data_IF_607405264109
#
_entry.id   IF_607405264109
#
_cell.length_a   1.000
_cell.length_b   1.000
_cell.length_c   1.000
_cell.angle_alpha   90.00
_cell.angle_beta   90.00
_cell.angle_gamma   90.00
#
_symmetry.space_group_name_H-M   'P 1'
#
loop_
_entity.id
_entity.type
_entity.pdbx_description
1 polymer ?
#
# COMPACT_ATOMS: atom_id res chain seq x y z
N UNK A 1 1.27 15.65 -19.33
CA UNK A 1 2.16 15.51 -18.32
C UNK A 1 3.27 14.85 -17.48
N UNK A 2 3.92 14.98 -16.82
CA UNK A 2 4.78 13.81 -16.08
C UNK A 2 3.79 13.37 -15.40
N UNK A 3 3.89 12.02 -15.38
CA UNK A 3 3.27 11.22 -14.63
C UNK A 3 2.98 11.05 -12.90
N UNK A 4 1.73 11.47 -12.20
CA UNK A 4 1.86 11.84 -11.08
C UNK A 4 1.03 10.48 -10.11
N UNK A 5 2.22 10.14 -9.19
CA UNK A 5 2.02 8.35 -8.59
C UNK A 5 1.10 8.83 -7.24
N UNK A 6 1.01 10.07 -6.81
CA UNK A 6 0.08 10.35 -5.71
C UNK A 6 -1.04 11.56 -6.18
N UNK A 7 -1.92 11.09 -7.10
CA UNK A 7 -2.82 12.05 -7.37
C UNK A 7 -3.53 12.67 -5.91
N UNK A 8 -4.26 13.34 -5.81
CA UNK A 8 -4.74 14.36 -4.84
C UNK A 8 -5.80 15.07 -5.35
N UNK A 9 -7.15 15.00 -4.53
CA UNK A 9 -8.14 15.67 -4.93
C UNK A 9 -8.94 15.64 -6.12
N UNK A 10 -10.07 16.13 -6.46
CA UNK A 10 -10.81 16.30 -7.47
C UNK A 10 -9.78 16.91 -8.86
N UNK A 11 -8.89 16.13 -9.07
CA UNK A 11 -8.00 16.22 -10.73
C UNK A 11 -8.37 15.48 -11.58
N UNK A 12 -7.55 16.46 -13.08
CA UNK A 12 -7.78 15.80 -14.15
C UNK A 12 -6.78 15.82 -14.66
N UNK A 13 -6.08 15.05 -15.59
CA UNK A 13 -4.35 14.63 -16.24
C UNK A 13 -4.85 14.13 -17.51
N UNK A 14 -3.91 13.87 -18.52
CA UNK A 14 -3.69 13.89 -19.95
C UNK A 14 -2.56 13.33 -19.65
N UNK A 15 -2.31 11.78 -19.59
CA UNK A 15 -0.75 11.37 -20.04
C UNK A 15 -0.88 10.99 -21.40
N UNK A 16 0.82 11.17 -22.00
CA UNK A 16 0.72 10.78 -22.92
C UNK A 16 1.00 9.11 -23.19
N UNK A 17 0.77 8.67 -24.43
CA UNK A 17 0.87 6.94 -24.40
C UNK A 17 1.65 6.37 -24.46
N UNK A 18 3.19 6.87 -24.47
CA UNK A 18 4.37 6.18 -23.76
C UNK A 18 4.79 6.25 -22.94
N UNK A 19 3.69 6.54 -21.90
CA UNK A 19 3.96 6.80 -20.47
C UNK A 19 3.45 5.18 -19.99
N UNK A 20 4.71 4.55 -19.56
CA UNK A 20 4.10 3.01 -19.23
C UNK A 20 3.69 3.09 -17.66
N UNK A 21 3.49 4.26 -16.57
CA UNK A 21 2.68 4.13 -15.51
C UNK A 21 1.51 4.38 -15.77
N UNK A 22 1.08 5.13 -17.06
CA UNK A 22 -0.03 5.79 -16.94
C UNK A 22 -0.74 4.59 -17.78
N UNK A 23 -0.50 3.79 -19.26
CA UNK A 23 -0.70 2.75 -19.53
C UNK A 23 -1.26 1.71 -18.83
N UNK A 24 -0.29 1.61 -17.88
CA UNK A 24 -0.63 0.48 -16.45
C UNK A 24 -1.22 1.10 -15.18
N UNK A 25 -1.89 2.26 -15.47
CA UNK A 25 -3.31 2.90 -14.90
C UNK A 25 -1.92 2.87 -13.40
N UNK A 26 -0.98 3.06 -13.13
CA UNK A 26 -0.29 2.73 -11.68
C UNK A 26 -0.91 4.06 -10.97
N UNK A 27 -1.03 3.45 -9.11
CA UNK A 27 -1.10 4.65 -8.49
C UNK A 27 -0.62 4.12 -7.66
N UNK A 28 0.25 5.30 -6.35
CA UNK A 28 0.62 5.11 -5.15
C UNK A 28 -0.67 4.76 -3.99
N UNK A 29 -1.08 5.34 -4.14
CA UNK A 29 -2.31 4.87 -3.48
C UNK A 29 -2.72 3.25 -3.37
N UNK A 30 -3.68 2.57 -2.42
CA UNK A 30 -3.86 1.24 -2.71
C UNK A 30 -5.79 0.85 -3.50
N UNK A 31 -5.54 1.01 -4.61
CA UNK A 31 -6.63 1.02 -5.28
C UNK A 31 -7.29 -0.53 -6.17
N UNK A 32 -8.12 -0.64 -5.99
CA UNK A 32 -9.03 -1.95 -6.42
C UNK A 32 -9.81 -1.62 -7.66
N UNK A 33 -10.37 -2.59 -8.33
CA UNK A 33 -11.05 -2.50 -10.03
C UNK A 33 -12.44 -2.31 -9.34
N UNK A 34 -13.12 -1.60 -9.84
CA UNK A 34 -14.62 -1.44 -9.30
C UNK A 34 -15.33 -2.08 -10.50
N UNK A 35 -16.58 -2.53 -10.60
CA UNK A 35 -17.20 -2.60 -11.89
C UNK A 35 -18.42 -0.68 -11.88
N UNK A 36 -17.73 -0.94 -12.96
CA UNK A 36 -18.71 0.78 -13.56
C UNK A 36 -20.29 0.34 -15.38
N UNK A 37 -19.70 -0.78 -15.36
CA UNK A 37 -20.98 -1.48 -16.42
C UNK A 37 -19.97 -0.67 -17.81
N UNK A 38 -19.16 -0.28 -17.86
CA UNK A 38 -18.24 0.64 -18.94
C UNK A 38 -17.13 -0.16 -19.11
N UNK A 39 -17.05 -0.56 -20.27
CA UNK A 39 -14.95 -1.17 -20.62
C UNK A 39 -14.27 -0.13 -21.17
N UNK A 40 -15.19 1.09 -21.82
CA UNK A 40 -14.15 1.85 -21.94
C UNK A 40 -13.10 2.74 -21.11
N UNK A 41 -13.82 2.83 -19.65
CA UNK A 41 -13.62 3.64 -18.37
C UNK A 41 -13.14 2.78 -17.32
N UNK A 42 -12.02 2.35 -17.17
CA UNK A 42 -11.56 1.26 -16.35
C UNK A 42 -11.43 2.19 -14.44
N UNK A 43 -12.76 2.11 -13.96
CA UNK A 43 -12.62 2.71 -12.42
C UNK A 43 -12.42 1.72 -11.32
N UNK A 44 -11.29 2.55 -10.51
CA UNK A 44 -10.85 2.09 -9.93
C UNK A 44 -11.17 3.00 -8.26
N UNK A 45 -11.76 2.20 -7.19
CA UNK A 45 -11.93 2.97 -5.96
C UNK A 45 -10.45 2.59 -4.66
N UNK A 46 -10.02 3.87 -3.52
CA UNK A 46 -9.15 3.05 -2.91
C UNK A 46 -9.43 2.48 -1.87
N UNK A 47 -8.49 1.75 -1.60
CA UNK A 47 -9.22 0.81 -0.26
C UNK A 47 -8.98 1.51 1.39
N UNK A 48 -8.37 2.18 1.28
CA UNK A 48 -7.38 2.71 2.27
C UNK A 48 -5.89 2.17 2.91
N UNK A 49 -5.74 2.31 4.08
CA UNK A 49 -4.23 1.78 4.37
C UNK A 49 -4.68 0.72 5.67
N UNK A 50 -3.41 -0.07 5.68
CA UNK A 50 -3.55 -0.64 7.15
C UNK A 50 -2.66 0.08 8.11
N UNK A 51 -3.12 -0.03 9.69
CA UNK A 51 -2.10 0.74 10.38
C UNK A 51 -2.43 0.52 11.66
N UNK A 52 -1.30 0.58 12.59
CA UNK A 52 -1.40 -0.12 14.14
C UNK A 52 -2.57 0.31 15.04
N UNK A 53 -3.70 -0.88 15.26
CA UNK A 53 -4.60 -0.10 16.34
C UNK A 53 -4.11 0.32 17.67
N UNK A 54 -2.62 0.52 17.95
CA UNK A 54 -2.03 1.14 19.39
C UNK A 54 -1.38 2.36 18.72
N UNK A 55 -1.80 2.59 16.89
CA UNK A 55 -1.06 4.21 16.42
C UNK A 55 0.49 3.73 16.98
N UNK A 56 1.13 2.74 17.34
CA UNK A 56 2.86 2.81 17.28
C UNK A 56 3.86 3.38 16.56
N UNK A 57 4.48 3.96 16.95
CA UNK A 57 5.54 4.58 16.39
C UNK A 57 7.03 2.89 16.03
N UNK A 58 7.37 3.17 14.61
CA UNK A 58 8.77 2.10 14.63
C UNK A 58 10.19 3.10 15.21
N UNK A 59 10.78 2.20 15.85
CA UNK A 59 12.48 2.78 15.99
C UNK A 59 13.10 4.06 14.97
N UNK A 60 12.21 3.48 13.98
CA UNK A 60 12.47 4.53 12.96
C UNK A 60 11.78 6.17 12.80
N UNK A 61 10.79 6.02 13.92
CA UNK A 61 10.04 7.18 14.14
C UNK A 61 9.21 7.54 13.47
N UNK A 62 8.60 6.39 12.54
CA UNK A 62 7.57 6.07 11.70
C UNK A 62 6.23 5.63 11.79
N UNK A 63 5.21 5.98 11.34
CA UNK A 63 4.10 5.20 11.78
C UNK A 63 3.97 3.94 10.94
N UNK A 64 3.27 3.15 11.23
CA UNK A 64 3.16 1.71 10.33
C UNK A 64 1.72 2.30 9.36
N UNK A 65 2.44 2.35 7.82
CA UNK A 65 1.42 2.28 7.09
C UNK A 65 1.62 1.34 5.93
N UNK A 66 0.90 -0.33 6.11
CA UNK A 66 1.54 -0.86 5.06
C UNK A 66 0.23 -0.73 4.60
N UNK A 67 0.23 -1.12 2.81
CA UNK A 67 -0.33 -1.49 1.45
C UNK A 67 -1.50 -2.55 2.15
N UNK A 68 -2.74 -2.05 1.86
CA UNK A 68 -3.62 -3.34 1.90
C UNK A 68 -3.54 -4.18 0.45
N UNK A 69 -3.74 -5.50 0.69
CA UNK A 69 -3.85 -6.47 -0.32
C UNK A 69 -5.52 -5.97 -1.20
N UNK A 70 -4.74 -6.42 -2.53
CA UNK A 70 -5.97 -5.80 -3.53
C UNK A 70 -7.56 -7.16 -3.54
N UNK A 71 -6.76 -8.15 -3.51
CA UNK A 71 -7.83 -9.61 -3.66
C UNK A 71 -8.01 -9.11 -1.78
N UNK A 72 -9.77 -9.28 -1.58
CA UNK A 72 -10.20 -9.36 -0.49
C UNK A 72 -9.94 -10.53 0.39
N UNK A 73 -10.02 -11.61 -0.08
CA UNK A 73 -9.58 -12.91 0.83
C UNK A 73 -8.27 -12.32 1.59
N UNK A 74 -7.26 -11.91 0.97
CA UNK A 74 -5.59 -11.81 1.04
C UNK A 74 -5.97 -10.43 2.21
N UNK A 75 -6.87 -9.37 1.58
CA UNK A 75 -7.01 -8.53 2.85
C UNK A 75 -7.54 -8.56 4.46
N UNK A 76 -8.69 -9.35 4.36
CA UNK A 76 -9.22 -10.49 5.52
C UNK A 76 -8.08 -11.00 6.32
N UNK A 77 -7.34 -11.43 5.54
CA UNK A 77 -5.80 -12.37 6.42
C UNK A 77 -5.06 -11.17 7.11
N UNK A 78 -4.92 -10.24 6.19
CA UNK A 78 -4.18 -9.58 6.92
C UNK A 78 -4.70 -8.34 7.97
N UNK A 79 -5.56 -7.94 8.03
CA UNK A 79 -6.24 -7.60 9.41
C UNK A 79 -6.39 -8.67 10.64
N UNK A 80 -5.80 -8.02 11.77
CA UNK A 80 -6.08 -8.46 12.84
C UNK A 80 -4.64 -9.68 13.05
N UNK A 81 -3.85 -9.54 12.21
CA UNK A 81 -2.51 -10.19 12.09
C UNK A 81 -1.55 -8.89 13.32
N UNK A 82 -1.17 -8.93 14.14
CA UNK A 82 -0.10 -9.04 15.13
C UNK A 82 0.61 -7.40 14.30
N UNK A 83 0.53 -6.42 15.04
CA UNK A 83 1.87 -5.41 14.27
C UNK A 83 2.95 -5.60 13.95
N UNK A 84 3.58 -5.26 13.02
CA UNK A 84 5.30 -5.62 12.74
C UNK A 84 5.91 -4.90 13.56
N UNK A 85 5.84 -3.92 14.77
CA UNK A 85 6.50 -3.87 15.27
C UNK A 85 6.44 -3.99 16.43
N UNK A 86 8.01 -5.20 17.21
CA UNK A 86 8.07 -6.21 17.73
C UNK A 86 7.72 -6.05 18.98
N UNK A 87 7.96 -4.37 19.51
CA UNK A 87 7.45 -3.59 20.93
C UNK A 87 6.14 -3.25 20.81
N UNK A 88 5.45 -3.92 20.26
CA UNK A 88 4.12 -3.14 19.83
C UNK A 88 3.20 -4.90 20.19
N UNK A 89 1.71 -4.07 21.00
CA UNK A 89 0.79 -5.22 21.62
C UNK A 89 -0.29 -5.47 20.44
N UNK A 90 -0.11 -4.63 19.79
CA UNK A 90 -1.28 -3.70 18.72
C UNK A 90 -1.81 -4.60 17.43
N UNK A 91 -2.68 -4.56 16.89
CA UNK A 91 -2.53 -5.44 15.49
C UNK A 91 -3.09 -4.69 14.52
N UNK A 92 -3.47 -4.99 13.12
CA UNK A 92 -3.14 -4.18 11.85
C UNK A 92 -4.69 -4.18 11.80
N UNK A 93 -5.13 -2.44 11.27
CA UNK A 93 -6.43 -2.12 11.00
C UNK A 93 -6.49 -1.91 9.49
N UNK A 94 -7.29 -2.23 9.46
CA UNK A 94 -7.76 -1.30 7.85
C UNK A 94 -8.69 0.16 8.33
N UNK A 95 -7.76 1.49 8.40
CA UNK A 95 -8.36 2.68 7.84
C UNK A 95 -8.93 2.62 6.61
N UNK A 96 -9.75 2.54 6.43
CA UNK A 96 -10.63 2.56 5.32
C UNK A 96 -11.07 4.19 4.96
N UNK A 97 -10.52 4.09 3.35
CA UNK A 97 -10.65 5.39 2.41
C UNK A 97 -12.45 6.14 2.66
N UNK A 98 -12.28 6.89 2.71
CA UNK A 98 -13.86 7.43 2.76
C UNK A 98 -13.98 9.32 2.44
N UNK A 99 -12.81 9.33 1.60
CA UNK A 99 -12.60 10.96 1.05
C UNK A 99 -13.71 11.49 0.38
N UNK A 100 -14.07 11.07 -0.46
CA UNK A 100 -15.83 10.93 -0.95
C UNK A 100 -16.84 11.25 -1.03
N UNK A 101 -17.11 12.35 -0.17
CA UNK A 101 -18.62 11.65 0.42
C UNK A 101 -19.12 11.07 1.85
N UNK A 102 -17.99 10.30 2.24
CA UNK A 102 -18.25 9.08 2.79
C UNK A 102 -18.04 7.82 2.40
N UNK A 103 -17.65 7.78 1.12
CA UNK A 103 -17.49 7.04 -0.12
C UNK A 103 -16.50 7.08 -0.48
N UNK A 104 -15.27 5.98 -0.86
CA UNK A 104 -13.71 6.07 -1.22
C UNK A 104 -13.24 7.03 -2.19
N UNK A 105 -12.24 7.42 -2.42
CA UNK A 105 -11.26 8.26 -3.43
C UNK A 105 -11.35 7.15 -4.84
N UNK A 106 -12.02 7.78 -5.99
CA UNK A 106 -12.16 6.62 -7.25
C UNK A 106 -11.42 7.56 -8.49
N UNK A 107 -10.84 6.64 -8.95
CA UNK A 107 -10.02 7.27 -10.14
C UNK A 107 -10.41 6.36 -11.37
N UNK A 108 -10.45 7.19 -12.50
CA UNK A 108 -10.80 6.76 -13.39
C UNK A 108 -9.89 7.17 -15.02
N UNK A 109 -9.96 5.92 -15.75
CA UNK A 109 -8.83 5.70 -16.75
C UNK A 109 -9.26 5.42 -17.74
N UNK A 110 -9.14 6.40 -18.72
CA UNK A 110 -9.41 6.21 -20.47
C UNK A 110 -8.26 5.96 -21.54
N UNK A 111 -8.03 5.04 -22.22
CA UNK A 111 -7.16 5.62 -23.51
C UNK A 111 -8.15 5.74 -24.57
N UNK A 112 -7.80 7.52 -24.94
CA UNK A 112 -8.61 7.51 -26.17
C UNK A 112 -7.24 8.50 -27.33
N UNK A 113 -6.72 8.05 -28.69
CA UNK A 113 -6.27 8.74 -29.63
C UNK A 113 -4.72 8.81 -28.64
N UNK A 114 -3.74 7.47 -28.61
CA UNK A 114 -3.08 7.77 -28.10
C UNK A 114 -2.40 8.47 -26.93
N UNK A 115 -3.32 8.47 -26.09
CA UNK A 115 -2.92 9.42 -24.67
C UNK A 115 -4.05 8.79 -23.97
N UNK A 116 -3.39 8.62 -22.38
CA UNK A 116 -4.35 7.78 -21.04
C UNK A 116 -5.04 9.19 -20.41
N UNK A 117 -6.19 9.57 -20.58
CA UNK A 117 -6.77 10.43 -19.36
C UNK A 117 -7.43 9.83 -18.33
N UNK A 118 -6.63 10.79 -17.39
CA UNK A 118 -6.82 10.09 -16.04
C UNK A 118 -7.70 11.17 -15.22
N UNK A 119 -8.80 10.91 -13.92
CA UNK A 119 -9.63 11.82 -13.43
C UNK A 119 -9.78 11.07 -11.98
N UNK A 120 -9.11 11.99 -10.65
CA UNK A 120 -9.77 11.17 -9.70
C UNK A 120 -10.84 12.11 -8.71
N UNK A 121 -11.45 11.45 -7.91
CA UNK A 121 -13.36 12.05 -7.39
C UNK A 121 -12.31 11.87 -5.68
N UNK A 122 -12.56 12.95 -5.22
CA UNK A 122 -12.11 12.91 -3.47
C UNK A 122 -11.04 13.74 -3.17
N UNK A 123 -11.01 13.35 -1.94
CA UNK A 123 -9.84 13.45 -1.10
C UNK A 123 -9.41 12.70 -0.10
N UNK A 124 -8.23 11.75 -0.49
CA UNK A 124 -7.55 10.98 0.43
C UNK A 124 -7.97 11.13 1.93
N UNK A 125 -8.79 10.55 2.74
CA UNK A 125 -8.66 11.14 4.34
C UNK A 125 -7.70 10.28 4.93
N UNK A 126 -6.31 9.90 4.78
CA UNK A 126 -5.44 8.51 5.20
C UNK A 126 -4.33 8.47 4.72
N UNK A 127 -3.21 8.53 5.56
CA UNK A 127 -1.86 8.84 5.33
C UNK A 127 -2.03 7.83 3.90
N UNK A 128 -0.55 7.83 3.32
CA UNK A 128 -0.13 7.26 2.02
C UNK A 128 0.32 5.89 2.19
N UNK A 129 -0.02 4.68 2.13
CA UNK A 129 0.26 3.35 2.08
C UNK A 129 1.68 3.43 1.64
N UNK A 130 2.90 2.35 1.78
CA UNK A 130 3.48 2.07 1.45
C UNK A 130 3.68 1.83 -0.60
N UNK A 131 4.46 2.40 -1.01
CA UNK A 131 4.44 2.12 -2.54
C UNK A 131 4.23 0.68 -2.90
N UNK A 132 3.71 0.04 -3.39
CA UNK A 132 3.85 -1.16 -4.81
C UNK A 132 5.34 -1.41 -4.80
N UNK A 133 6.27 -1.97 -4.30
CA UNK A 133 7.49 -2.46 -5.05
C UNK A 133 7.03 -2.95 -5.80
N UNK A 134 7.23 -2.23 -7.36
CA UNK A 134 7.50 -2.76 -8.77
C UNK A 134 8.32 -3.89 -8.62
N UNK A 135 8.68 -4.53 -8.09
CA UNK A 135 9.71 -5.51 -7.67
C UNK A 135 9.34 -6.63 -6.97
N UNK A 136 9.05 -7.95 -7.77
CA UNK A 136 8.68 -9.02 -6.87
C UNK A 136 9.04 -9.38 -5.49
N UNK A 137 10.33 -8.89 -5.63
CA UNK A 137 11.24 -9.17 -4.16
C UNK A 137 10.61 -8.57 -2.98
N UNK A 138 10.21 -7.61 -3.32
CA UNK A 138 9.75 -6.34 -1.95
C UNK A 138 9.16 -6.79 -1.20
N UNK A 139 7.98 -7.77 -1.79
CA UNK A 139 6.94 -8.88 -1.28
C UNK A 139 7.53 -9.30 0.53
N UNK A 140 8.67 -10.08 0.11
CA UNK A 140 9.49 -10.78 1.17
C UNK A 140 10.76 -10.11 1.73
N UNK A 141 10.76 -9.46 1.06
CA UNK A 141 11.82 -7.92 1.52
C UNK A 141 11.22 -7.84 3.20
N UNK A 142 10.03 -7.06 3.10
CA UNK A 142 9.83 -6.29 4.30
C UNK A 142 9.26 -7.80 5.55
N UNK A 143 8.96 -8.98 5.22
CA UNK A 143 8.96 -10.18 6.14
C UNK A 143 10.48 -10.52 6.61
N UNK A 144 11.44 -10.25 5.62
CA UNK A 144 13.21 -10.48 5.85
C UNK A 144 13.66 -9.56 6.71
N UNK A 145 13.51 -8.26 6.69
CA UNK A 145 13.98 -7.21 7.35
C UNK A 145 13.68 -6.83 8.48
N UNK A 146 12.20 -6.92 9.00
CA UNK A 146 12.45 -7.41 10.58
C UNK A 146 12.70 -8.45 11.10
N UNK A 147 12.96 -9.72 10.72
CA UNK A 147 13.84 -10.72 10.89
C UNK A 147 15.39 -10.78 11.09
N UNK A 148 15.45 -9.90 10.20
CA UNK A 148 17.07 -9.78 10.31
C UNK A 148 17.59 -8.58 11.67
N UNK A 149 16.66 -7.69 11.73
CA UNK A 149 17.47 -6.96 12.49
C UNK A 149 17.68 -7.37 13.91
N UNK A 150 16.44 -8.23 14.32
CA UNK A 150 16.07 -9.08 15.89
C UNK A 150 17.28 -9.61 15.85
N UNK A 151 18.34 -9.62 15.19
CA UNK A 151 19.30 -11.28 15.48
C UNK A 151 20.48 -11.04 15.82
N UNK A 152 20.96 -9.62 16.19
CA UNK A 152 22.13 -8.84 16.18
C UNK A 152 22.73 -8.66 17.83
N UNK A 153 22.04 -9.41 18.74
CA UNK A 153 22.45 -8.38 19.58
C UNK A 153 21.89 -9.76 20.75
N UNK A 154 23.19 -10.58 21.16
CA UNK A 154 23.21 -11.19 22.48
C UNK A 154 24.53 -11.73 22.55
N UNK A 155 25.82 -11.81 23.33
CA UNK A 155 27.09 -11.91 22.93
C UNK A 155 27.53 -13.44 23.77
N UNK A 156 28.85 -13.73 22.93
CA UNK A 156 29.78 -15.05 22.88
C UNK A 156 29.56 -15.57 25.03
N UNK A 157 28.83 -16.84 24.58
CA UNK A 157 29.37 -17.70 25.85
C UNK A 157 30.01 -19.12 25.57
N UNK A 158 31.22 -18.79 26.55
CA UNK A 158 32.23 -19.94 26.39
C UNK A 158 31.44 -21.79 26.60
N UNK A 159 32.28 -22.75 26.21
CA UNK A 159 32.40 -24.03 26.49
C UNK A 159 31.73 -24.73 27.23
N UNK A 160 31.06 -25.92 26.34
CA UNK A 160 31.93 -27.50 27.42
C UNK A 160 31.67 -28.70 26.11
N UNK A 161 33.34 -29.04 26.68
CA UNK A 161 33.46 -30.24 25.38
C UNK A 161 32.88 -31.33 26.84
N UNK A 162 31.80 -32.87 25.64
CA UNK A 162 32.32 -33.76 26.42
C UNK A 162 32.33 -34.66 25.48
N UNK A 163 33.49 -35.50 25.59
CA UNK A 163 32.99 -36.73 25.05
C UNK A 163 33.10 -38.14 25.98
N UNK A 164 31.91 -38.95 24.94
CA UNK A 164 32.13 -40.42 26.02
C UNK A 164 33.44 -40.89 26.62
#
# INVERSE_FOLDING_TARGET
ETFELWPSGHCRRVYRGDSDDARRHVSGWAMRNTNNHNALILKKSCLGVLVCSMDCLLDSGRKVHLRPAICDKARRKQMGKPCPNPGCSGKLDLLSCRGHCGYPVTHFWRHVNGSVYFQAKGYHDHPRPEVKSLSEKGRHAFSKQLKQEGSRLLPMSLKRRFPI
#
